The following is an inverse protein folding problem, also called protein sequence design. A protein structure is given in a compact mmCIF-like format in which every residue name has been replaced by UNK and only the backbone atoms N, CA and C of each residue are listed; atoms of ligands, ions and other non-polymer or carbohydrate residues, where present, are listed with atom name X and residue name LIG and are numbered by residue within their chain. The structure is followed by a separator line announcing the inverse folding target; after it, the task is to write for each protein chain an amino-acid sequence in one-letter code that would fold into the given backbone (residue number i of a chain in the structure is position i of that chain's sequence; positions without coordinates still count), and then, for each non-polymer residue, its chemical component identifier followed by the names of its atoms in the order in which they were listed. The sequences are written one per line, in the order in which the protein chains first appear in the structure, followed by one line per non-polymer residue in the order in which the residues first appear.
data_IF_430422723120
#
_entry.id   IF_430422723120
#
_cell.length_a   1.000
_cell.length_b   1.000
_cell.length_c   1.000
_cell.angle_alpha   90.00
_cell.angle_beta   90.00
_cell.angle_gamma   90.00
#
_symmetry.space_group_name_H-M   'P 1'
#
loop_
_entity.id
_entity.type
_entity.pdbx_description
1 polymer ?
#
# COMPACT_ATOMS: atom_id res chain seq x y z
N UNK A 1 34.22 -0.50 37.49
CA UNK A 1 34.10 0.02 36.50
C UNK A 1 34.78 0.14 35.18
N UNK A 2 35.50 -0.71 34.34
CA UNK A 2 36.03 -0.50 33.15
C UNK A 2 36.30 -1.23 31.79
N UNK A 3 36.33 -0.07 31.20
CA UNK A 3 35.90 -0.29 29.62
C UNK A 3 37.55 -0.61 29.09
N UNK A 4 37.20 -1.76 27.91
CA UNK A 4 38.14 -2.09 26.99
C UNK A 4 37.46 -2.70 25.24
N UNK A 5 37.56 -2.03 24.61
CA UNK A 5 37.04 -2.26 23.26
C UNK A 5 38.33 -2.74 22.39
N UNK A 6 37.53 -4.23 22.06
CA UNK A 6 38.65 -4.60 20.91
C UNK A 6 38.56 -4.63 19.60
N UNK A 7 39.67 -4.17 18.83
CA UNK A 7 39.73 -3.86 17.47
C UNK A 7 41.00 -5.28 17.24
N UNK A 8 40.81 -6.04 16.04
CA UNK A 8 41.61 -6.35 15.59
C UNK A 8 42.62 -5.78 14.39
N UNK A 9 43.76 -5.16 14.00
CA UNK A 9 44.70 -4.70 13.68
C UNK A 9 45.75 -5.96 13.25
N UNK A 10 45.34 -6.60 11.84
CA UNK A 10 46.71 -7.36 11.18
C UNK A 10 46.54 -6.63 9.52
N UNK A 11 46.95 -5.93 8.85
CA UNK A 11 48.30 -5.68 8.56
C UNK A 11 47.82 -6.21 6.89
N UNK A 12 47.45 -4.52 6.19
CA UNK A 12 47.77 -4.34 4.94
C UNK A 12 49.33 -4.35 4.35
N UNK A 13 50.00 -5.41 3.72
CA UNK A 13 51.00 -5.00 2.89
C UNK A 13 50.41 -5.38 1.15
N UNK A 14 50.90 -4.43 0.59
CA UNK A 14 50.27 -4.16 -0.85
C UNK A 14 51.05 -5.33 -1.59
N UNK A 15 50.09 -5.85 -2.36
CA UNK A 15 50.38 -5.80 -3.91
C UNK A 15 49.28 -5.14 -4.71
N UNK A 16 49.32 -4.22 -5.63
CA UNK A 16 48.67 -3.16 -6.57
C UNK A 16 47.99 -3.90 -7.82
N UNK A 17 46.99 -3.70 -8.48
CA UNK A 17 46.55 -3.70 -10.07
C UNK A 17 45.26 -4.59 -9.65
N UNK A 18 44.39 -4.04 -10.61
CA UNK A 18 43.01 -5.03 -10.30
C UNK A 18 43.24 -6.10 -10.97
N UNK A 19 42.88 -7.33 -10.55
CA UNK A 19 42.23 -8.66 -11.02
C UNK A 19 41.26 -9.24 -10.87
N UNK A 20 40.77 -8.95 -12.12
CA UNK A 20 39.56 -9.80 -12.62
C UNK A 20 38.77 -11.17 -12.29
N UNK A 21 37.58 -11.56 -12.02
CA UNK A 21 37.55 -13.25 -11.64
C UNK A 21 38.05 -14.33 -12.14
N UNK A 22 39.38 -14.24 -11.96
CA UNK A 22 39.70 -15.64 -12.47
C UNK A 22 40.33 -16.34 -11.22
N UNK A 23 40.64 -16.19 -10.17
CA UNK A 23 40.97 -16.72 -8.95
C UNK A 23 39.66 -18.06 -8.28
N UNK A 24 38.87 -17.75 -8.75
CA UNK A 24 37.89 -19.23 -8.72
C UNK A 24 37.97 -19.92 -9.21
N UNK A 25 38.37 -19.66 -10.37
CA UNK A 25 39.21 -21.25 -10.86
C UNK A 25 40.22 -21.93 -10.74
N UNK A 26 40.89 -21.80 -10.08
CA UNK A 26 42.40 -22.51 -9.59
C UNK A 26 41.58 -23.67 -8.49
N UNK A 27 40.72 -23.35 -7.53
CA UNK A 27 40.64 -24.33 -6.31
C UNK A 27 39.95 -25.45 -6.70
N UNK A 28 39.33 -25.40 -7.63
CA UNK A 28 38.30 -26.53 -8.23
C UNK A 28 39.19 -27.38 -9.19
N UNK A 29 40.24 -27.31 -9.71
CA UNK A 29 41.02 -28.30 -10.60
C UNK A 29 41.60 -28.88 -9.31
N UNK A 30 41.77 -29.11 -8.41
CA UNK A 30 42.54 -29.78 -7.36
C UNK A 30 41.85 -30.78 -6.58
N UNK A 31 40.89 -30.90 -6.57
CA UNK A 31 39.54 -31.57 -6.36
C UNK A 31 38.64 -32.57 -7.50
N UNK A 32 39.50 -33.02 -8.15
CA UNK A 32 38.74 -34.29 -9.14
C UNK A 32 36.97 -34.39 -9.29
N UNK A 33 36.48 -33.49 -9.49
CA UNK A 33 35.21 -33.13 -9.73
C UNK A 33 34.82 -32.70 -11.02
N UNK A 34 33.88 -33.61 -11.52
CA UNK A 34 33.31 -33.43 -13.45
C UNK A 34 33.16 -31.92 -13.77
N UNK A 35 33.82 -31.36 -14.69
CA UNK A 35 33.57 -30.13 -14.92
C UNK A 35 31.86 -29.82 -15.20
N UNK A 36 30.97 -30.82 -15.35
CA UNK A 36 29.40 -30.62 -15.73
C UNK A 36 28.82 -30.47 -14.56
N UNK A 37 29.52 -31.18 -13.66
CA UNK A 37 28.41 -31.05 -11.87
C UNK A 37 28.50 -28.97 -11.72
N UNK A 38 29.32 -28.87 -11.69
CA UNK A 38 29.68 -27.33 -11.00
C UNK A 38 29.25 -25.95 -12.08
N UNK A 39 29.08 -26.27 -13.24
CA UNK A 39 28.53 -25.14 -14.23
C UNK A 39 27.19 -25.58 -14.04
N UNK A 40 26.60 -26.56 -13.98
CA UNK A 40 25.11 -27.21 -13.41
C UNK A 40 24.72 -26.30 -12.34
N UNK A 41 25.51 -26.43 -11.63
CA UNK A 41 25.22 -25.96 -10.13
C UNK A 41 24.95 -24.44 -10.14
N UNK A 42 25.92 -23.84 -11.01
CA UNK A 42 26.19 -21.98 -11.21
C UNK A 42 24.98 -21.53 -11.98
N UNK A 43 24.84 -22.51 -12.77
CA UNK A 43 23.09 -21.85 -13.70
C UNK A 43 22.45 -22.15 -12.95
N UNK A 44 22.07 -23.40 -11.87
CA UNK A 44 20.73 -23.60 -11.21
C UNK A 44 20.99 -22.32 -9.91
N UNK A 45 21.98 -21.70 -9.57
CA UNK A 45 22.41 -20.51 -8.60
C UNK A 45 21.80 -19.04 -9.91
N UNK A 46 22.22 -19.04 -10.31
CA UNK A 46 21.54 -18.14 -11.44
C UNK A 46 20.36 -18.09 -11.59
N UNK A 47 19.61 -18.97 -12.10
CA UNK A 47 18.10 -19.36 -12.47
C UNK A 47 17.78 -19.30 -11.26
N UNK A 48 17.92 -19.48 -10.14
CA UNK A 48 17.25 -19.14 -8.68
C UNK A 48 17.43 -17.54 -8.30
N UNK A 49 18.66 -17.29 -8.40
CA UNK A 49 18.58 -15.58 -8.51
C UNK A 49 17.88 -15.14 -9.00
N UNK A 50 17.59 -14.91 -10.41
CA UNK A 50 16.94 -14.58 -11.74
C UNK A 50 15.23 -14.47 -11.02
N UNK A 51 15.01 -16.19 -10.34
CA UNK A 51 13.54 -16.03 -10.04
C UNK A 51 13.15 -15.47 -8.76
N UNK A 52 14.44 -15.03 -7.80
CA UNK A 52 14.35 -14.34 -6.64
C UNK A 52 14.23 -12.98 -6.82
N UNK A 53 14.73 -11.98 -7.91
CA UNK A 53 14.30 -10.89 -8.60
C UNK A 53 13.13 -10.42 -8.87
N UNK A 54 12.42 -11.73 -9.97
CA UNK A 54 10.85 -11.62 -10.24
C UNK A 54 10.58 -12.06 -9.32
N UNK A 55 10.11 -12.40 -8.08
CA UNK A 55 9.20 -12.65 -6.96
C UNK A 55 9.30 -11.03 -6.24
N UNK A 56 10.40 -10.83 -6.09
CA UNK A 56 10.63 -9.79 -5.35
C UNK A 56 10.21 -8.35 -6.13
N UNK A 57 10.76 -8.40 -7.36
CA UNK A 57 9.35 -7.37 -8.05
C UNK A 57 7.88 -7.61 -8.49
N UNK A 58 7.72 -8.77 -8.31
CA UNK A 58 6.20 -8.97 -8.51
C UNK A 58 4.98 -8.58 -7.13
N UNK A 59 6.16 -8.49 -5.71
CA UNK A 59 5.74 -8.55 -4.48
C UNK A 59 5.52 -6.75 -4.25
N UNK A 60 6.53 -5.80 -5.11
CA UNK A 60 6.38 -4.39 -4.77
C UNK A 60 5.43 -3.84 -5.54
N UNK A 61 4.61 -4.79 -6.86
CA UNK A 61 3.57 -4.09 -7.59
C UNK A 61 2.34 -4.54 -6.89
N UNK A 62 2.22 -4.70 -5.91
CA UNK A 62 0.76 -5.78 -5.21
C UNK A 62 0.27 -4.57 -4.44
N UNK A 63 0.87 -3.60 -3.76
CA UNK A 63 0.79 -2.95 -2.32
C UNK A 63 -0.44 -1.56 -2.49
N UNK A 64 -1.69 -1.69 -2.89
CA UNK A 64 -2.77 -0.91 -2.72
C UNK A 64 -3.66 -0.88 -1.80
N UNK A 65 -2.54 -0.34 -0.97
CA UNK A 65 -3.62 -0.32 0.48
C UNK A 65 -4.28 0.69 0.79
N UNK A 66 -5.20 0.96 0.49
CA UNK A 66 -6.36 1.12 0.59
C UNK A 66 -6.97 1.17 1.87
N UNK A 67 -6.53 3.05 2.44
CA UNK A 67 -7.07 2.92 3.55
C UNK A 67 -8.31 3.60 4.51
N UNK A 68 -8.96 2.75 5.17
CA UNK A 68 -9.98 3.26 5.85
C UNK A 68 -9.80 4.36 7.17
N UNK A 69 -9.93 5.36 6.61
CA UNK A 69 -10.08 6.42 7.44
C UNK A 69 -11.45 6.54 8.34
N UNK A 70 -11.23 6.64 9.63
CA UNK A 70 -12.00 6.75 10.59
C UNK A 70 -11.71 8.32 10.92
N UNK A 71 -13.23 9.00 10.65
CA UNK A 71 -13.36 10.48 11.01
C UNK A 71 -14.17 11.19 11.74
N UNK A 72 -13.90 11.54 12.90
CA UNK A 72 -15.09 12.10 13.95
C UNK A 72 -15.94 13.44 13.51
N UNK A 73 -16.95 13.40 12.99
CA UNK A 73 -17.32 15.01 12.78
C UNK A 73 -17.99 15.58 13.22
N UNK A 74 -18.04 16.61 13.78
CA UNK A 74 -19.20 16.76 15.09
C UNK A 74 -20.12 17.58 14.43
N UNK A 75 -20.93 17.52 14.48
CA UNK A 75 -22.37 18.26 14.07
C UNK A 75 -23.20 19.32 15.05
N UNK A 76 -23.89 20.32 14.63
CA UNK A 76 -24.94 20.81 15.22
C UNK A 76 -26.04 20.69 14.71
N UNK A 77 -27.14 20.38 15.76
CA UNK A 77 -28.82 20.63 15.63
C UNK A 77 -29.50 21.66 14.31
N UNK A 78 -29.79 21.22 13.56
CA UNK A 78 -30.76 22.31 12.32
C UNK A 78 -29.11 22.67 11.23
N UNK A 79 -27.91 22.22 11.42
CA UNK A 79 -26.76 22.82 10.73
C UNK A 79 -26.42 21.71 9.64
N UNK A 80 -25.98 21.84 8.93
CA UNK A 80 -25.32 21.23 7.98
C UNK A 80 -23.54 21.05 8.06
N UNK A 81 -23.43 19.33 8.45
CA UNK A 81 -21.99 18.77 8.03
C UNK A 81 -21.55 17.95 6.47
N UNK A 82 -20.21 18.46 6.00
CA UNK A 82 -19.74 18.06 4.99
C UNK A 82 -18.68 16.98 5.35
N UNK A 83 -18.50 16.27 4.02
CA UNK A 83 -18.16 15.11 4.69
C UNK A 83 -16.24 15.26 3.61
N UNK A 84 -15.45 14.82 4.61
CA UNK A 84 -14.29 15.34 4.39
C UNK A 84 -13.61 14.56 2.67
N UNK A 85 -13.89 13.51 2.47
CA UNK A 85 -13.73 12.96 1.41
C UNK A 85 -14.30 13.32 -0.06
N UNK A 86 -13.82 12.82 -0.92
CA UNK A 86 -14.48 13.40 -1.84
C UNK A 86 -14.69 12.38 -3.37
N UNK A 87 -15.09 12.10 -3.81
CA UNK A 87 -16.16 11.35 -4.76
C UNK A 87 -16.13 12.05 -6.13
N UNK A 88 -15.78 12.15 -7.12
CA UNK A 88 -15.75 12.45 -8.88
C UNK A 88 -16.63 12.13 -9.66
N UNK A 89 -16.41 10.62 -9.76
CA UNK A 89 -17.36 9.74 -10.36
C UNK A 89 -18.80 8.77 -10.21
N UNK A 90 -18.24 7.99 -9.05
CA UNK A 90 -18.92 6.65 -8.75
C UNK A 90 -18.55 6.87 -7.09
N UNK A 91 -19.27 6.85 -6.89
CA UNK A 91 -19.77 6.24 -5.33
C UNK A 91 -20.95 6.79 -4.73
N UNK A 92 -21.02 6.14 -2.93
CA UNK A 92 -22.13 5.84 -2.11
C UNK A 92 -21.96 6.06 -0.96
N UNK A 93 -22.70 7.23 -0.17
CA UNK A 93 -22.99 7.34 1.38
C UNK A 93 -24.06 6.54 1.95
N UNK A 94 -23.73 5.70 2.81
CA UNK A 94 -24.06 4.56 3.38
C UNK A 94 -24.38 5.12 4.76
N UNK A 95 -25.37 5.15 6.06
CA UNK A 95 -25.33 5.28 7.48
C UNK A 95 -25.78 3.77 7.73
N UNK A 96 -25.01 3.84 8.97
CA UNK A 96 -25.35 2.66 9.74
C UNK A 96 -26.12 2.96 10.89
N UNK A 97 -27.50 2.59 11.04
CA UNK A 97 -28.14 2.50 12.07
C UNK A 97 -28.63 1.11 12.42
N UNK A 98 -28.10 0.21 13.48
CA UNK A 98 -27.62 -0.58 13.58
C UNK A 98 -27.21 -2.05 13.22
N UNK A 99 -27.98 -3.14 12.71
CA UNK A 99 -27.76 -3.92 11.79
C UNK A 99 -27.59 -3.44 9.95
N UNK A 100 -28.81 -2.76 9.95
CA UNK A 100 -29.62 -2.41 8.75
C UNK A 100 -28.62 -0.98 8.24
N UNK A 101 -27.54 -1.47 7.03
CA UNK A 101 -26.62 -0.12 6.67
C UNK A 101 -27.76 0.65 5.67
N UNK A 102 -27.88 1.91 4.71
CA UNK A 102 -28.76 2.41 4.63
C UNK A 102 -28.45 3.21 3.58
N UNK A 103 -28.43 3.03 1.98
CA UNK A 103 -27.30 4.33 1.27
C UNK A 103 -28.72 5.48 1.53
N UNK A 104 -27.87 6.61 1.71
CA UNK A 104 -28.40 7.94 1.62
C UNK A 104 -28.23 8.90 0.63
N UNK A 105 -27.16 8.38 0.02
CA UNK A 105 -26.83 9.02 -1.67
C UNK A 105 -26.31 8.34 -2.13
N UNK A 106 -26.49 8.27 -3.25
CA UNK A 106 -25.97 7.55 -4.49
C UNK A 106 -24.77 8.51 -6.00
N UNK A 107 -23.83 8.68 -6.10
CA UNK A 107 -23.13 9.06 -7.48
C UNK A 107 -22.84 7.84 -8.26
N UNK A 108 -23.46 8.50 -9.54
CA UNK A 108 -23.04 7.14 -10.49
C UNK A 108 -22.99 7.73 -11.92
N UNK A 109 -21.89 7.50 -12.33
CA UNK A 109 -21.49 9.08 -13.78
C UNK A 109 -21.72 10.30 -13.75
N UNK A 110 -21.29 10.75 -12.60
CA UNK A 110 -20.79 11.69 -12.01
C UNK A 110 -22.42 12.46 -11.73
N UNK A 111 -23.77 11.75 -11.57
CA UNK A 111 -24.61 12.31 -11.41
C UNK A 111 -25.35 12.03 -9.77
N UNK A 112 -25.81 12.66 -9.38
CA UNK A 112 -26.14 12.72 -8.01
C UNK A 112 -27.77 12.14 -7.46
N UNK A 113 -27.98 11.41 -6.98
CA UNK A 113 -29.27 10.38 -6.94
C UNK A 113 -29.31 11.05 -5.01
N UNK A 114 -30.61 11.03 -4.73
CA UNK A 114 -30.72 11.79 -3.19
C UNK A 114 -31.92 10.28 -2.74
N UNK A 115 -31.59 9.91 -1.71
CA UNK A 115 -32.63 9.44 -0.89
C UNK A 115 -33.01 9.59 0.50
N UNK A 116 -32.97 11.10 0.32
CA UNK A 116 -33.55 11.73 2.24
C UNK A 116 -34.06 12.87 1.79
N UNK A 117 -35.45 12.71 0.52
CA UNK A 117 -35.57 13.82 0.68
C UNK A 117 -35.72 14.95 0.74
N UNK A 118 -34.53 15.67 -0.26
CA UNK A 118 -33.28 16.80 -0.37
C UNK A 118 -32.67 16.94 0.53
N UNK A 119 -32.44 16.54 1.53
CA UNK A 119 -31.16 16.56 3.29
C UNK A 119 -29.87 16.25 2.48
N UNK A 120 -29.20 15.45 1.66
CA UNK A 120 -28.34 14.78 1.07
C UNK A 120 -27.76 15.88 0.35
N UNK A 121 -26.61 16.46 -0.10
CA UNK A 121 -26.14 16.90 -1.29
C UNK A 121 -25.32 16.36 -1.97
N UNK A 122 -24.74 16.23 -2.81
CA UNK A 122 -23.06 16.04 -3.06
C UNK A 122 -22.99 17.43 -4.37
N UNK A 123 -21.67 18.26 -4.15
CA UNK A 123 -21.30 19.16 -4.77
C UNK A 123 -20.40 18.15 -5.75
N UNK A 124 -20.83 18.86 -7.47
CA UNK A 124 -19.77 18.17 -8.07
C UNK A 124 -18.66 18.89 -8.90
N UNK A 125 -18.33 20.06 -8.27
CA UNK A 125 -16.71 20.96 -8.52
C UNK A 125 -16.23 20.34 -7.30
N UNK A 126 -16.67 20.08 -6.04
CA UNK A 126 -15.77 19.07 -5.25
C UNK A 126 -15.44 18.15 -4.96
N UNK A 127 -16.96 17.21 -5.28
CA UNK A 127 -17.03 15.76 -5.02
C UNK A 127 -17.56 15.41 -3.68
N UNK A 128 -17.95 16.57 -2.92
CA UNK A 128 -18.16 15.91 -1.29
C UNK A 128 -19.46 15.61 -1.71
N UNK A 129 -19.88 15.56 -0.52
CA UNK A 129 -21.52 14.81 -0.08
C UNK A 129 -21.58 15.78 1.39
N UNK A 130 -22.55 16.07 1.59
CA UNK A 130 -23.10 16.98 3.02
C UNK A 130 -24.12 16.65 3.45
N UNK A 131 -24.70 16.49 4.28
CA UNK A 131 -26.41 16.75 5.07
C UNK A 131 -26.74 18.05 5.57
N UNK A 132 -27.68 18.50 5.15
CA UNK A 132 -28.14 19.55 5.56
C UNK A 132 -29.38 19.12 6.55
N UNK A 133 -29.84 20.19 7.66
CA UNK A 133 -30.92 20.40 8.44
C UNK A 133 -30.65 19.23 9.55
N UNK A 134 -29.30 18.73 10.12
CA UNK A 134 -29.21 17.84 10.75
C UNK A 134 -30.10 17.83 12.40
N UNK A 135 -30.40 16.39 12.20
CA UNK A 135 -31.54 16.07 13.36
C UNK A 135 -30.56 14.83 14.61
N UNK A 136 -30.44 15.01 15.85
CA UNK A 136 -30.52 14.28 16.66
C UNK A 136 -30.09 12.73 16.32
N UNK A 137 -31.55 11.81 15.43
CA UNK A 137 -31.22 10.97 14.74
C UNK A 137 -30.33 10.49 13.70
N UNK A 138 -29.70 11.51 12.94
CA UNK A 138 -28.63 11.66 12.33
C UNK A 138 -27.29 11.05 12.94
N UNK A 139 -26.71 11.25 14.10
CA UNK A 139 -25.98 10.41 14.55
C UNK A 139 -25.84 9.41 14.36
N UNK A 140 -24.71 8.49 13.95
CA UNK A 140 -24.47 7.65 13.68
C UNK A 140 -22.96 7.57 13.07
N UNK A 141 -22.54 5.97 12.56
CA UNK A 141 -21.71 5.88 11.62
C UNK A 141 -22.29 6.13 9.85
N UNK A 142 -21.13 6.80 9.41
CA UNK A 142 -21.07 6.84 7.91
C UNK A 142 -20.39 6.25 7.34
N UNK A 143 -20.52 5.46 5.91
CA UNK A 143 -19.44 4.69 5.49
C UNK A 143 -19.53 5.44 3.84
N UNK A 144 -18.41 5.93 2.99
CA UNK A 144 -18.21 6.26 1.79
C UNK A 144 -17.03 5.65 1.17
N UNK A 145 -18.41 4.62 0.27
CA UNK A 145 -17.83 3.89 -0.84
C UNK A 145 -17.07 4.70 -1.66
N UNK A 146 -16.15 5.04 -2.17
CA UNK A 146 -15.06 5.63 -3.32
C UNK A 146 -15.33 4.95 -4.55
N UNK A 147 -15.97 4.82 -5.45
CA UNK A 147 -15.49 3.48 -6.53
C UNK A 147 -14.60 4.55 -7.92
N UNK A 148 -13.80 5.48 -7.66
CA UNK A 148 -13.52 6.22 -8.64
C UNK A 148 -11.86 5.55 -8.68
N UNK A 149 -12.52 4.23 -10.32
CA UNK A 149 -10.60 3.99 -10.14
C UNK A 149 -10.78 3.91 -11.80
#
# INVERSE_FOLDING_TARGET
MMVLLSTPKTGCALCPDGVFPTTYLATAYSRGSSPLTTVTDFLRACLKMRSIILIALFLMIGQGVSSAQNVVLNGVVGQSVVFPDAVKKSGTLILHKGDSPQPIGDVTGGQFTDFTEGRVQWNSTTGRFSISGLKEEDSGTYTLLNNDF
#
